data_IF_682430158151
#
_entry.id   IF_682430158151
#
_cell.length_a   1.000
_cell.length_b   1.000
_cell.length_c   1.000
_cell.angle_alpha   90.00
_cell.angle_beta   90.00
_cell.angle_gamma   90.00
#
_symmetry.space_group_name_H-M   'P 1'
#
loop_
_entity.id
_entity.type
_entity.pdbx_description
1 polymer ?
#
# COMPACT_ATOMS: atom_id res chain seq x y z
N UNK A 1 -16.11 35.30 7.87
CA UNK A 1 -15.70 35.02 6.07
C UNK A 1 -16.76 36.65 5.17
N UNK A 2 -17.69 37.31 6.06
CA UNK A 2 -17.92 38.82 6.24
C UNK A 2 -16.94 39.73 6.34
N UNK A 3 -16.00 39.33 7.69
CA UNK A 3 -15.21 40.24 8.14
C UNK A 3 -13.85 40.07 7.05
N UNK A 4 -13.26 39.29 6.26
CA UNK A 4 -12.54 40.02 5.39
C UNK A 4 -12.71 39.86 4.51
N UNK A 5 -13.46 39.34 4.15
CA UNK A 5 -14.47 40.57 3.03
C UNK A 5 -14.20 41.97 2.93
N UNK A 6 -14.92 42.52 4.15
CA UNK A 6 -14.80 44.03 4.40
C UNK A 6 -13.25 44.60 4.47
N UNK A 7 -12.69 43.64 5.30
CA UNK A 7 -10.83 44.10 5.39
C UNK A 7 -10.51 44.19 4.09
N UNK A 8 -10.73 43.54 2.85
CA UNK A 8 -9.81 43.99 1.44
C UNK A 8 -10.49 44.89 1.23
N UNK A 9 -11.73 44.92 0.78
CA UNK A 9 -12.50 46.03 0.45
C UNK A 9 -11.96 47.16 0.98
N UNK A 10 -11.54 47.72 2.58
CA UNK A 10 -11.17 48.78 3.39
C UNK A 10 -9.59 48.67 2.45
N UNK A 11 -8.81 47.59 2.17
CA UNK A 11 -7.47 47.56 2.21
C UNK A 11 -7.81 48.70 0.64
N UNK A 12 -8.34 47.62 -0.36
CA UNK A 12 -8.38 48.05 -1.64
C UNK A 12 -8.62 49.83 -1.96
N UNK A 13 -9.51 50.44 -1.30
CA UNK A 13 -10.02 51.83 -0.84
C UNK A 13 -9.06 52.23 -0.03
N UNK A 14 -7.97 52.34 0.77
CA UNK A 14 -7.13 52.60 1.58
C UNK A 14 -5.75 52.86 0.37
N UNK A 15 -5.52 51.53 -0.58
CA UNK A 15 -4.47 51.84 -1.36
C UNK A 15 -4.52 52.36 -2.49
N UNK A 16 -5.81 52.63 -3.03
CA UNK A 16 -6.39 53.80 -3.94
C UNK A 16 -5.66 55.17 -3.71
N UNK A 17 -6.57 55.11 -2.23
CA UNK A 17 -6.57 56.97 -1.58
C UNK A 17 -4.81 57.16 -1.37
N UNK A 18 -4.02 56.59 -0.88
CA UNK A 18 -2.46 56.53 -1.08
C UNK A 18 -1.94 56.31 -2.33
N UNK A 19 -2.34 55.85 -3.05
CA UNK A 19 -1.40 55.80 -4.38
C UNK A 19 -1.24 57.62 -5.17
N UNK A 20 -2.42 58.09 -4.36
CA UNK A 20 -3.10 59.57 -5.11
C UNK A 20 -2.61 60.52 -4.44
N UNK A 21 -2.14 60.52 -2.70
CA UNK A 21 -2.20 61.13 -1.91
C UNK A 21 -0.26 61.27 -1.20
N UNK A 22 -0.11 59.83 -1.78
CA UNK A 22 1.20 59.76 -1.14
C UNK A 22 1.30 60.05 0.51
N UNK A 23 0.02 60.15 1.36
CA UNK A 23 0.07 60.50 2.73
C UNK A 23 1.21 59.60 3.73
N UNK A 24 1.24 59.60 4.39
CA UNK A 24 2.22 59.03 5.37
C UNK A 24 0.98 58.29 6.76
N UNK A 25 -0.11 59.06 6.71
CA UNK A 25 -0.97 58.90 7.99
C UNK A 25 -2.15 57.67 7.23
N UNK A 26 -2.20 58.25 5.47
CA UNK A 26 -3.09 56.76 5.30
C UNK A 26 -2.07 55.34 4.87
N UNK A 27 -1.03 55.75 5.07
CA UNK A 27 0.20 54.70 4.90
C UNK A 27 0.28 53.76 6.31
N UNK A 28 -0.05 54.27 7.39
CA UNK A 28 -0.08 53.71 8.42
C UNK A 28 -1.24 53.37 9.15
N UNK A 29 -2.52 53.64 8.68
CA UNK A 29 -3.98 52.93 8.70
C UNK A 29 -3.75 51.54 7.77
N UNK A 30 -3.38 51.92 6.38
CA UNK A 30 -3.18 50.73 5.19
C UNK A 30 -2.66 49.58 6.04
N UNK A 31 -1.23 50.09 7.08
CA UNK A 31 -0.54 48.43 7.52
C UNK A 31 -1.17 48.32 8.76
N UNK A 32 -1.99 49.23 9.57
CA UNK A 32 -2.99 48.44 10.78
C UNK A 32 -4.19 47.66 10.15
N UNK A 33 -4.65 47.75 8.79
CA UNK A 33 -5.99 46.82 7.97
C UNK A 33 -5.41 45.69 7.57
N UNK A 34 -3.97 45.80 7.31
CA UNK A 34 -3.12 44.76 6.70
C UNK A 34 -2.75 43.37 8.07
N UNK A 35 -2.39 44.11 9.06
CA UNK A 35 -2.02 43.73 10.04
C UNK A 35 -3.12 42.84 10.45
N UNK A 36 -4.20 43.19 11.00
CA UNK A 36 -5.74 42.30 10.98
C UNK A 36 -5.55 41.76 10.37
N UNK A 37 -5.95 41.56 9.00
CA UNK A 37 -6.35 40.93 8.46
C UNK A 37 -5.03 39.89 8.15
N UNK A 38 -3.96 39.96 8.37
CA UNK A 38 -3.07 38.62 8.70
C UNK A 38 -3.34 38.08 9.97
N UNK A 39 -3.24 39.17 11.02
CA UNK A 39 -3.98 38.16 12.42
C UNK A 39 -5.19 37.39 11.60
N UNK A 40 -6.30 37.62 11.14
CA UNK A 40 -7.56 37.19 10.92
C UNK A 40 -7.33 35.68 10.39
N UNK A 41 -6.40 35.84 9.30
CA UNK A 41 -5.60 34.58 8.67
C UNK A 41 -4.94 33.36 9.68
N UNK A 42 -3.95 33.98 10.11
CA UNK A 42 -2.85 33.28 10.87
C UNK A 42 -4.00 32.67 11.55
N UNK A 43 -5.16 33.58 12.59
CA UNK A 43 -5.65 32.44 13.58
C UNK A 43 -7.17 31.73 12.70
N UNK A 44 -7.14 31.43 11.30
CA UNK A 44 -8.01 30.30 10.80
C UNK A 44 -6.78 29.06 10.41
N UNK A 45 -5.86 29.20 9.86
CA UNK A 45 -4.27 28.95 9.70
C UNK A 45 -3.93 28.05 10.89
N UNK A 46 -3.90 28.48 12.34
CA UNK A 46 -3.64 27.41 13.28
C UNK A 46 -5.05 26.45 14.10
N UNK A 47 -6.24 27.33 13.68
CA UNK A 47 -7.40 26.36 14.13
C UNK A 47 -6.97 24.91 13.04
N UNK A 48 -6.49 25.45 11.75
CA UNK A 48 -6.72 24.25 10.92
C UNK A 48 -5.54 23.29 11.29
N UNK A 49 -4.32 23.91 11.57
CA UNK A 49 -3.32 23.03 12.32
C UNK A 49 -3.69 22.21 13.14
N UNK A 50 -4.23 22.74 14.37
CA UNK A 50 -3.91 22.22 15.55
C UNK A 50 -5.86 20.92 15.43
N UNK A 51 -6.63 21.32 14.54
CA UNK A 51 -7.63 20.26 13.86
C UNK A 51 -7.15 19.45 13.31
N UNK A 52 -5.93 19.26 12.34
CA UNK A 52 -4.78 18.09 11.70
C UNK A 52 -4.23 17.76 12.70
N UNK A 53 -3.31 18.16 13.69
CA UNK A 53 -2.82 17.44 14.34
C UNK A 53 -3.65 16.59 15.42
N UNK A 54 -5.09 17.42 15.67
CA UNK A 54 -5.27 16.12 16.59
C UNK A 54 -6.31 15.39 15.85
N UNK A 55 -6.33 15.74 14.36
CA UNK A 55 -6.91 14.65 13.55
C UNK A 55 -5.73 13.42 13.33
N UNK A 56 -5.09 13.65 13.15
CA UNK A 56 -3.33 12.59 13.23
C UNK A 56 -3.19 12.18 14.69
N UNK A 57 -3.20 12.57 15.81
CA UNK A 57 -3.12 12.06 16.98
C UNK A 57 -4.19 10.72 17.77
N UNK A 58 -5.76 11.05 16.76
CA UNK A 58 -6.79 10.54 16.90
C UNK A 58 -6.14 9.25 16.00
N UNK A 59 -6.55 9.40 14.64
CA UNK A 59 -6.46 9.01 13.52
C UNK A 59 -5.09 8.23 13.29
N UNK A 60 -4.08 8.08 13.55
CA UNK A 60 -3.04 8.14 12.83
C UNK A 60 -1.76 7.11 13.23
N UNK A 61 -1.83 6.60 14.29
CA UNK A 61 -1.73 4.80 14.30
C UNK A 61 -3.36 3.83 14.24
N UNK A 62 -4.60 4.49 14.03
CA UNK A 62 -5.35 3.47 13.87
C UNK A 62 -6.28 2.91 12.46
N UNK A 63 -6.30 1.91 12.33
CA UNK A 63 -7.01 1.74 11.16
C UNK A 63 -7.97 2.44 11.04
N UNK A 64 -7.91 3.38 9.94
CA UNK A 64 -9.24 4.35 9.64
C UNK A 64 -10.18 3.75 8.90
N UNK A 65 -11.09 4.91 8.86
CA UNK A 65 -12.63 4.19 8.54
C UNK A 65 -12.51 3.41 7.01
N UNK A 66 -11.44 3.97 6.26
CA UNK A 66 -10.80 3.01 4.76
C UNK A 66 -10.61 1.89 5.41
N UNK A 67 -9.21 1.82 6.14
CA UNK A 67 -8.84 0.49 6.19
C UNK A 67 -10.13 -0.48 6.78
N UNK A 68 -10.99 0.14 7.70
CA UNK A 68 -12.09 -0.65 8.19
C UNK A 68 -12.47 -1.36 7.15
N UNK A 69 -13.06 -0.51 6.20
CA UNK A 69 -14.31 -0.87 4.65
C UNK A 69 -13.79 -1.47 3.59
N UNK A 70 -11.97 -1.62 3.73
CA UNK A 70 -11.32 -2.29 2.83
C UNK A 70 -11.15 -4.44 3.64
N UNK A 71 -11.03 -4.15 4.88
CA UNK A 71 -11.14 -5.29 5.70
C UNK A 71 -12.69 -5.80 5.28
N UNK A 72 -13.71 -4.89 5.67
CA UNK A 72 -15.04 -5.88 5.41
C UNK A 72 -14.84 -5.96 4.09
N UNK A 73 -14.78 -5.48 2.78
CA UNK A 73 -14.78 -5.50 1.69
C UNK A 73 -13.89 -7.18 1.47
N UNK A 74 -12.91 -7.17 2.11
CA UNK A 74 -11.85 -8.42 1.78
C UNK A 74 -12.94 -9.73 2.91
N UNK A 75 -12.91 -9.42 3.70
CA UNK A 75 -13.69 -10.62 4.60
C UNK A 75 -14.95 -10.68 3.79
N UNK A 76 -16.15 -10.26 2.89
CA UNK A 76 -17.34 -10.40 2.40
C UNK A 76 -16.96 -11.18 0.86
N UNK A 77 -15.75 -10.60 0.40
CA UNK A 77 -14.94 -11.77 -0.71
C UNK A 77 -14.35 -12.81 -0.20
N UNK A 78 -13.97 -13.12 0.89
CA UNK A 78 -13.56 -14.57 1.16
C UNK A 78 -14.22 -15.60 1.94
N UNK A 79 -15.77 -14.58 2.33
CA UNK A 79 -17.00 -15.44 2.94
C UNK A 79 -17.39 -16.60 1.72
N UNK A 80 -17.49 -17.70 2.49
CA UNK A 80 -18.13 -18.66 1.28
C UNK A 80 -19.51 -18.91 2.21
N UNK A 81 -20.51 -18.57 1.08
CA UNK A 81 -22.31 -18.49 2.15
C UNK A 81 -22.62 -20.09 2.05
N UNK A 82 -22.37 -21.24 0.68
CA UNK A 82 -22.91 -22.05 0.57
C UNK A 82 -21.49 -22.56 -0.12
N UNK A 83 -21.67 -24.17 -0.36
CA UNK A 83 -20.86 -25.38 -1.11
C UNK A 83 -21.76 -26.40 -1.60
N UNK A 84 -21.58 -27.00 -2.81
CA UNK A 84 -22.17 -28.29 -2.84
C UNK A 84 -21.15 -29.47 -2.63
N UNK A 85 -22.08 -30.57 -2.42
CA UNK A 85 -21.20 -32.19 -1.94
C UNK A 85 -21.24 -32.61 -3.06
N UNK A 86 -20.21 -33.35 -3.25
CA UNK A 86 -19.90 -34.48 -3.92
C UNK A 86 -21.22 -34.95 -4.76
N UNK A 87 -22.44 -35.21 -3.59
CA UNK A 87 -23.57 -35.67 -4.19
C UNK A 87 -24.45 -34.81 -5.13
N UNK A 88 -24.00 -33.32 -4.80
CA UNK A 88 -24.53 -32.12 -5.33
C UNK A 88 -25.70 -31.73 -4.75
N UNK A 89 -25.67 -31.68 -3.46
CA UNK A 89 -26.42 -31.35 -1.83
C UNK A 89 -26.08 -30.35 -1.63
N UNK A 90 -26.63 -29.15 -1.22
CA UNK A 90 -26.03 -27.66 -0.88
C UNK A 90 -26.07 -27.29 0.57
N UNK A 91 -24.69 -27.41 0.95
CA UNK A 91 -24.16 -27.41 2.05
C UNK A 91 -24.32 -25.86 3.11
N UNK A 92 -24.93 -25.20 3.46
CA UNK A 92 -24.65 -23.81 4.37
C UNK A 92 -24.13 -23.51 5.80
N UNK A 93 -24.16 -24.96 6.50
CA UNK A 93 -23.63 -24.63 7.84
C UNK A 93 -22.27 -24.84 7.81
N UNK A 94 -21.65 -23.64 8.97
CA UNK A 94 -20.06 -23.72 8.08
C UNK A 94 -19.36 -25.26 9.23
N UNK A 95 -19.94 -25.56 9.82
CA UNK A 95 -19.10 -26.95 10.33
C UNK A 95 -19.42 -27.92 8.98
N UNK A 96 -20.20 -27.99 8.01
CA UNK A 96 -20.56 -28.59 7.13
C UNK A 96 -19.89 -28.44 6.18
N UNK A 97 -19.49 -27.18 5.81
CA UNK A 97 -18.50 -26.63 4.87
C UNK A 97 -17.40 -27.25 5.00
N UNK A 98 -17.12 -26.47 6.35
CA UNK A 98 -15.11 -26.96 6.96
C UNK A 98 -15.13 -28.40 6.66
N UNK A 99 -16.30 -29.80 6.81
CA UNK A 99 -15.96 -31.10 6.82
C UNK A 99 -16.17 -31.48 5.52
N UNK A 100 -16.44 -30.83 4.57
CA UNK A 100 -16.59 -30.75 3.18
C UNK A 100 -15.45 -30.82 2.38
N UNK A 101 -14.67 -29.56 2.70
CA UNK A 101 -13.13 -29.18 2.41
C UNK A 101 -12.43 -29.78 2.69
N UNK A 102 -12.62 -29.97 3.75
CA UNK A 102 -11.20 -31.43 4.43
C UNK A 102 -11.85 -32.89 3.80
N UNK A 103 -12.53 -33.22 3.36
CA UNK A 103 -13.32 -34.64 3.06
C UNK A 103 -12.29 -34.52 1.08
N UNK A 104 -12.93 -33.30 0.74
CA UNK A 104 -12.35 -33.09 -0.59
C UNK A 104 -10.94 -32.68 -0.53
N UNK A 105 -10.10 -31.90 0.10
CA UNK A 105 -8.72 -31.75 0.15
C UNK A 105 -8.33 -32.89 0.48
N UNK A 106 -8.35 -33.59 1.04
CA UNK A 106 -8.06 -35.16 1.82
C UNK A 106 -7.53 -36.37 0.36
N UNK A 107 -8.82 -36.13 -0.20
CA UNK A 107 -8.86 -36.74 -1.95
C UNK A 107 -8.24 -36.41 -3.14
N UNK A 108 -8.50 -34.97 -3.02
CA UNK A 108 -7.38 -34.21 -3.73
C UNK A 108 -5.78 -35.01 -3.63
N UNK A 109 -5.40 -34.60 -2.39
CA UNK A 109 -4.48 -34.85 -1.97
C UNK A 109 -3.74 -36.41 -2.14
N UNK A 110 -4.48 -37.17 -1.71
CA UNK A 110 -4.52 -38.46 -1.56
C UNK A 110 -3.88 -38.92 -0.02
N UNK A 111 -4.39 -37.67 0.99
CA UNK A 111 -3.80 -38.17 2.31
C UNK A 111 -4.77 -38.55 3.10
N UNK A 112 -3.92 -39.38 4.17
CA UNK A 112 -4.62 -40.10 5.06
C UNK A 112 -5.76 -39.83 5.82
N UNK A 113 -6.50 -40.39 6.18
CA UNK A 113 -7.71 -39.63 7.08
C UNK A 113 -6.88 -39.15 9.05
N UNK A 114 -7.22 -38.52 9.36
CA UNK A 114 -6.52 -38.02 10.66
C UNK A 114 -7.14 -39.16 11.49
N UNK A 115 -6.19 -39.99 11.88
CA UNK A 115 -6.78 -41.74 13.15
C UNK A 115 -5.69 -40.77 14.26
N UNK A 116 -6.61 -40.73 15.21
CA UNK A 116 -6.04 -40.48 16.65
C UNK A 116 -4.67 -41.12 17.21
N UNK A 117 -3.32 -40.24 16.80
CA UNK A 117 -2.24 -40.73 16.86
C UNK A 117 -0.98 -40.50 15.89
N UNK A 118 -1.65 -40.30 14.49
CA UNK A 118 -1.01 -39.50 13.60
C UNK A 118 0.28 -38.33 13.90
N UNK A 119 1.14 -38.98 13.96
CA UNK A 119 2.81 -37.51 14.01
C UNK A 119 2.87 -36.80 12.33
N UNK A 120 3.21 -35.82 13.43
CA UNK A 120 3.42 -34.58 11.85
C UNK A 120 4.42 -35.44 11.21
N UNK A 121 5.09 -36.31 11.21
CA UNK A 121 6.10 -37.58 10.39
C UNK A 121 4.91 -38.07 9.16
N UNK A 122 4.18 -38.75 9.63
CA UNK A 122 3.17 -39.04 8.82
C UNK A 122 2.80 -38.63 7.77
N UNK A 123 2.22 -37.27 7.74
CA UNK A 123 1.42 -36.33 6.77
C UNK A 123 2.65 -35.96 5.87
N UNK A 124 3.67 -35.82 6.41
CA UNK A 124 5.15 -35.47 5.57
C UNK A 124 5.18 -36.19 4.54
N UNK A 125 5.28 -37.43 4.87
CA UNK A 125 6.08 -38.44 4.04
C UNK A 125 4.32 -38.75 2.82
N UNK A 126 3.08 -38.46 3.52
CA UNK A 126 2.00 -38.34 2.03
C UNK A 126 1.94 -37.37 1.09
N UNK A 127 2.28 -36.20 2.06
CA UNK A 127 3.18 -34.59 0.58
C UNK A 127 4.13 -35.12 0.15
N UNK A 128 5.02 -35.59 0.15
CA UNK A 128 6.36 -36.22 -0.45
C UNK A 128 5.66 -36.95 -1.51
N UNK A 129 4.90 -38.20 -1.33
CA UNK A 129 3.93 -38.96 -1.66
C UNK A 129 3.58 -38.37 -3.04
N UNK A 130 2.94 -37.49 -3.06
CA UNK A 130 1.82 -36.76 -3.79
C UNK A 130 2.67 -35.77 -4.85
N UNK A 131 3.41 -35.48 -3.98
CA UNK A 131 4.66 -34.78 -4.91
C UNK A 131 5.62 -34.91 -5.70
N UNK A 132 5.93 -36.14 -5.44
CA UNK A 132 6.63 -37.24 -6.12
C UNK A 132 5.74 -37.64 -7.46
N UNK A 133 4.52 -37.75 -7.28
CA UNK A 133 3.39 -38.60 -8.33
C UNK A 133 3.54 -37.42 -9.10
N UNK A 134 3.49 -36.22 -8.37
CA UNK A 134 3.08 -35.40 -9.70
C UNK A 134 3.89 -35.24 -10.91
N UNK A 135 5.24 -35.62 -11.69
CA UNK A 135 6.17 -36.23 -12.36
C UNK A 135 6.66 -33.96 -12.50
N UNK A 136 7.11 -33.24 -11.79
CA UNK A 136 7.16 -32.29 -12.15
C UNK A 136 8.36 -32.41 -13.21
N UNK A 137 8.55 -31.44 -14.05
CA UNK A 137 9.82 -31.33 -14.51
C UNK A 137 11.05 -30.75 -13.80
N UNK A 138 12.27 -31.70 -13.68
CA UNK A 138 12.83 -31.90 -13.14
C UNK A 138 14.43 -30.87 -13.73
N UNK A 139 14.60 -29.93 -13.39
CA UNK A 139 15.61 -29.43 -14.28
C UNK A 139 17.19 -30.08 -14.40
N UNK A 140 17.40 -30.16 -15.58
CA UNK A 140 18.75 -30.52 -16.45
C UNK A 140 19.93 -30.59 -14.92
N UNK A 141 20.64 -31.63 -14.84
CA UNK A 141 22.41 -31.33 -14.05
C UNK A 141 22.61 -29.89 -14.87
N UNK A 142 23.12 -30.09 -16.40
CA UNK A 142 23.57 -28.68 -17.15
C UNK A 142 22.71 -27.87 -16.76
N UNK A 143 21.75 -27.94 -16.88
CA UNK A 143 20.74 -26.46 -16.37
C UNK A 143 20.82 -25.90 -15.10
N UNK A 144 21.36 -27.04 -13.87
CA UNK A 144 21.36 -26.70 -12.60
C UNK A 144 22.84 -25.93 -12.42
N UNK A 145 24.17 -26.73 -12.93
CA UNK A 145 25.44 -26.69 -13.14
C UNK A 145 25.56 -24.73 -13.00
N UNK A 146 24.78 -24.49 -14.20
CA UNK A 146 24.55 -23.02 -15.11
C UNK A 146 24.20 -22.05 -14.09
N UNK A 147 23.34 -22.72 -12.97
CA UNK A 147 22.11 -21.31 -12.43
C UNK A 147 23.21 -21.53 -10.92
N UNK A 148 23.61 -22.56 -10.46
CA UNK A 148 24.64 -22.34 -9.27
C UNK A 148 25.98 -21.60 -9.66
N UNK A 149 26.76 -21.85 -10.78
CA UNK A 149 27.86 -20.87 -11.28
C UNK A 149 27.82 -19.44 -11.21
N UNK A 150 28.84 -19.19 -10.61
CA UNK A 150 28.84 -17.76 -9.81
C UNK A 150 28.77 -16.83 -11.74
N UNK A 151 28.04 -15.77 -10.82
CA UNK A 151 27.67 -14.59 -12.29
C UNK A 151 28.91 -13.51 -12.74
N UNK A 152 28.56 -13.58 -14.48
CA UNK A 152 29.80 -13.15 -15.02
C UNK A 152 29.30 -11.94 -15.17
N UNK A 153 30.38 -10.98 -15.83
CA UNK A 153 30.34 -9.75 -15.90
C UNK A 153 29.07 -9.13 -16.86
N UNK A 154 29.32 -10.66 -18.46
CA UNK A 154 28.42 -10.26 -19.48
C UNK A 154 27.28 -10.22 -18.97
N UNK A 155 26.77 -11.51 -18.38
CA UNK A 155 25.11 -11.38 -17.56
C UNK A 155 24.86 -10.59 -17.18
N UNK A 156 25.47 -9.70 -16.12
CA UNK A 156 25.57 -8.41 -15.60
C UNK A 156 25.46 -6.85 -16.26
N UNK A 157 26.04 -7.35 -17.39
CA UNK A 157 25.78 -5.69 -18.20
C UNK A 157 24.51 -6.30 -19.02
N UNK A 158 24.15 -7.11 -19.56
CA UNK A 158 23.57 -7.88 -20.48
C UNK A 158 21.84 -7.55 -19.40
N UNK A 159 21.97 -7.83 -18.10
CA UNK A 159 20.73 -7.31 -17.09
C UNK A 159 20.54 -5.95 -17.02
N UNK A 160 21.90 -5.40 -16.68
CA UNK A 160 21.43 -4.16 -16.94
C UNK A 160 21.06 -3.36 -18.19
N UNK A 161 21.74 -3.85 -18.59
CA UNK A 161 20.67 -2.90 -20.71
C UNK A 161 19.38 -3.25 -21.03
N UNK A 162 19.27 -4.71 -20.40
CA UNK A 162 17.49 -5.23 -20.66
C UNK A 162 17.00 -4.43 -19.71
N UNK A 163 17.14 -4.40 -18.30
CA UNK A 163 16.08 -3.54 -17.30
C UNK A 163 15.78 -2.28 -17.56
N UNK A 164 14.45 -2.10 -16.75
CA UNK A 164 13.59 -0.92 -17.59
C UNK A 164 14.00 0.17 -16.97
N UNK A 165 13.70 1.13 -17.35
CA UNK A 165 14.17 2.90 -16.55
C UNK A 165 12.97 3.38 -16.12
N UNK A 166 13.37 4.39 -15.02
CA UNK A 166 12.20 4.74 -14.61
C UNK A 166 11.47 4.46 -13.38
N UNK A 167 12.09 2.98 -12.68
CA UNK A 167 11.88 2.84 -11.73
C UNK A 167 12.67 3.10 -9.89
N UNK A 168 12.34 3.41 -9.13
CA UNK A 168 12.21 3.84 -8.13
C UNK A 168 13.87 3.25 -7.52
N UNK A 169 14.36 3.68 -6.87
CA UNK A 169 15.99 3.13 -6.79
C UNK A 169 16.09 2.31 -5.51
N UNK A 170 16.83 1.56 -5.20
CA UNK A 170 17.04 0.48 -4.32
C UNK A 170 17.03 1.25 -3.02
N UNK A 171 18.00 0.42 -1.90
CA UNK A 171 18.19 0.60 -1.00
C UNK A 171 19.38 2.04 -0.74
N UNK A 172 20.36 1.39 -2.08
CA UNK A 172 21.44 2.08 -3.01
C UNK A 172 21.43 3.52 -2.90
N UNK A 173 20.04 3.75 -3.16
CA UNK A 173 19.52 4.90 -3.75
C UNK A 173 19.98 5.76 -5.18
N UNK A 174 20.74 4.49 -5.99
CA UNK A 174 20.87 4.82 -7.27
C UNK A 174 20.16 4.04 -8.02
N UNK A 175 19.47 5.14 -9.46
CA UNK A 175 18.75 4.73 -10.05
C UNK A 175 19.27 3.72 -11.01
N UNK A 176 18.41 2.83 -11.55
CA UNK A 176 19.21 2.20 -13.05
C UNK A 176 19.62 2.61 -14.03
N UNK A 177 19.20 4.06 -13.77
CA UNK A 177 20.33 4.98 -15.07
C UNK A 177 21.43 5.13 -15.06
N UNK A 178 21.81 4.93 -13.46
CA UNK A 178 23.20 5.54 -13.10
C UNK A 178 24.15 4.05 -13.82
N UNK A 179 23.56 2.66 -13.26
CA UNK A 179 24.37 1.63 -14.11
C UNK A 179 24.86 1.56 -15.34
N UNK A 180 23.29 1.67 -16.43
CA UNK A 180 24.03 1.90 -17.38
C UNK A 180 24.40 3.01 -17.92
N UNK A 181 24.98 4.06 -17.64
CA UNK A 181 26.03 4.95 -17.74
C UNK A 181 27.33 4.02 -17.53
N UNK A 182 27.30 3.85 -16.09
CA UNK A 182 28.71 3.62 -15.64
C UNK A 182 29.21 2.10 -15.95
N UNK A 183 28.28 1.30 -17.11
CA UNK A 183 28.79 -0.24 -16.95
C UNK A 183 29.77 -0.72 -17.02
N UNK A 184 31.15 -0.02 -17.01
CA UNK A 184 32.41 -0.08 -17.34
C UNK A 184 33.22 0.60 -16.14
N UNK A 185 32.66 0.93 -15.05
CA UNK A 185 33.73 1.13 -13.76
C UNK A 185 33.12 0.28 -12.79
#
# INVERSE_FOLDING_TARGET
MQETLELNRDIATLETRHKRTLDATTYQELTAKRNQLTAHLNRAIQRSYQHYRHMIHEHGDKCGRLLGNLLKQRKTQLYIPKIKDTQQRLKHLPDQIATEFRTYYQGLYHLRQDEPGESQSSKLADVRRYIGSAHMPEISETDREALEAPITPEELAYAIKKAKTGKAPGPDGLPLQYYKVFTQE
#
